data_IF_077065987330
#
_entry.id   IF_077065987330
#
_cell.length_a   1.000
_cell.length_b   1.000
_cell.length_c   1.000
_cell.angle_alpha   90.00
_cell.angle_beta   90.00
_cell.angle_gamma   90.00
#
_symmetry.space_group_name_H-M   'P 1'
#
loop_
_entity.id
_entity.type
_entity.pdbx_description
1 polymer ?
#
# COMPACT_ATOMS: atom_id res chain seq x y z
N UNK A 1 -3.84 11.12 2.05
CA UNK A 1 -3.90 10.35 3.23
C UNK A 1 -2.23 9.07 2.84
N UNK A 2 -1.35 8.88 3.91
CA UNK A 2 -0.20 8.00 3.97
C UNK A 2 -0.20 6.59 4.64
N UNK A 3 0.65 5.74 3.72
CA UNK A 3 0.73 4.27 3.94
C UNK A 3 1.77 4.24 3.27
N UNK A 4 2.50 2.85 4.09
CA UNK A 4 3.79 2.55 4.16
C UNK A 4 3.45 0.87 3.23
N UNK A 5 4.73 1.29 2.19
CA UNK A 5 4.91 0.55 1.74
C UNK A 5 6.30 -0.08 1.86
N UNK A 6 6.51 -1.44 1.45
CA UNK A 6 8.06 -2.39 1.42
C UNK A 6 8.16 -2.24 0.76
N UNK A 7 9.27 -2.03 -0.29
CA UNK A 7 9.68 -2.58 -1.77
C UNK A 7 11.04 -3.71 -1.58
N UNK A 8 11.13 -4.62 -2.35
CA UNK A 8 11.76 -5.47 -2.18
C UNK A 8 13.23 -4.79 -3.49
N UNK A 9 14.42 -5.26 -2.83
CA UNK A 9 14.94 -4.88 -4.10
C UNK A 9 16.16 -3.76 -4.15
N UNK A 10 16.45 -3.29 -5.29
CA UNK A 10 17.89 -2.15 -5.11
C UNK A 10 17.25 -0.65 -5.61
N UNK A 11 16.14 -0.54 -6.98
CA UNK A 11 16.02 -0.07 -7.89
C UNK A 11 14.33 0.58 -7.22
N UNK A 12 14.31 1.01 -6.12
CA UNK A 12 12.93 1.75 -5.70
C UNK A 12 11.89 2.37 -6.72
N UNK A 13 13.04 3.44 -7.10
CA UNK A 13 12.40 4.40 -8.30
C UNK A 13 11.76 3.57 -9.22
N UNK A 14 12.00 2.54 -10.15
CA UNK A 14 11.86 1.79 -11.31
C UNK A 14 10.39 0.97 -10.99
N UNK A 15 10.35 0.18 -9.59
CA UNK A 15 9.42 -0.50 -9.23
C UNK A 15 8.37 0.21 -9.14
N UNK A 16 8.05 1.66 -8.23
CA UNK A 16 7.49 2.76 -8.36
C UNK A 16 6.59 3.20 -8.97
N UNK A 17 7.57 3.28 -10.39
CA UNK A 17 7.60 4.55 -11.30
C UNK A 17 6.03 4.00 -11.82
N UNK A 18 5.71 2.69 -11.87
CA UNK A 18 4.36 2.21 -12.83
C UNK A 18 3.07 2.56 -12.09
N UNK A 19 2.88 3.04 -10.71
CA UNK A 19 2.13 3.26 -9.60
C UNK A 19 1.95 4.61 -8.97
N UNK A 20 2.57 5.65 -9.88
CA UNK A 20 2.19 7.13 -9.70
C UNK A 20 1.13 7.65 -10.46
N UNK A 21 0.18 8.48 -10.23
CA UNK A 21 -1.25 9.19 -11.01
C UNK A 21 -0.47 10.02 -12.04
N UNK A 22 1.00 10.60 -11.83
CA UNK A 22 1.20 11.51 -12.87
C UNK A 22 2.12 10.61 -13.77
N UNK A 23 2.31 9.09 -14.06
CA UNK A 23 2.52 8.19 -14.86
C UNK A 23 1.95 8.70 -16.36
N UNK A 24 2.40 9.38 -16.78
CA UNK A 24 1.91 9.71 -18.68
C UNK A 24 2.14 8.34 -19.23
N UNK A 25 0.90 7.23 -19.54
CA UNK A 25 0.83 5.77 -20.23
C UNK A 25 0.28 6.87 -21.79
N UNK A 26 0.92 5.97 -22.62
CA UNK A 26 0.70 6.19 -24.10
C UNK A 26 -0.63 5.90 -23.99
N UNK A 27 -1.25 6.32 -25.44
CA UNK A 27 -2.96 5.83 -25.45
C UNK A 27 -3.28 4.50 -25.64
N UNK A 28 -4.08 3.96 -25.06
CA UNK A 28 -4.35 2.48 -25.19
C UNK A 28 -5.63 2.41 -24.67
N UNK A 29 -6.39 0.94 -25.35
CA UNK A 29 -7.76 0.74 -25.24
C UNK A 29 -7.96 0.01 -24.14
N UNK A 30 -9.19 0.62 -23.70
CA UNK A 30 -9.63 -0.30 -22.46
C UNK A 30 -10.65 -0.94 -22.91
N UNK A 31 -10.75 -1.98 -22.53
CA UNK A 31 -12.15 -2.49 -22.76
C UNK A 31 -12.96 -2.53 -21.37
N UNK A 32 -14.43 -2.32 -21.90
CA UNK A 32 -15.26 -2.28 -20.98
C UNK A 32 -15.90 -3.37 -21.11
N UNK A 33 -16.15 -3.77 -19.68
CA UNK A 33 -17.14 -5.29 -19.23
C UNK A 33 -18.37 -4.90 -19.26
N UNK A 34 -19.34 -5.93 -19.41
CA UNK A 34 -20.70 -5.52 -19.37
C UNK A 34 -21.27 -5.04 -17.93
N UNK A 35 -20.69 -5.53 -17.04
CA UNK A 35 -20.89 -5.30 -15.74
C UNK A 35 -21.11 -3.28 -16.03
N UNK A 36 -19.50 -3.05 -15.99
CA UNK A 36 -18.64 -1.64 -15.95
C UNK A 36 -20.39 -0.73 -17.05
N UNK A 37 -20.39 -0.92 -17.94
CA UNK A 37 -21.28 -0.35 -18.94
C UNK A 37 -22.86 -0.58 -18.25
N UNK A 38 -23.12 -1.41 -17.94
CA UNK A 38 -24.82 -1.71 -16.58
C UNK A 38 -24.62 -0.45 -15.46
N UNK A 39 -23.28 0.06 -14.99
CA UNK A 39 -23.46 0.75 -13.99
C UNK A 39 -23.74 2.22 -14.38
N UNK A 40 -22.42 2.84 -15.94
CA UNK A 40 -22.78 3.58 -16.58
C UNK A 40 -24.49 4.00 -16.95
N UNK A 41 -24.75 2.94 -18.02
CA UNK A 41 -26.31 3.23 -18.20
C UNK A 41 -27.07 3.15 -16.88
N UNK A 42 -26.83 2.68 -16.16
CA UNK A 42 -28.31 2.86 -14.94
C UNK A 42 -28.49 4.57 -14.37
N UNK A 43 -26.89 4.52 -13.72
CA UNK A 43 -26.62 6.18 -13.89
C UNK A 43 -27.19 7.18 -14.92
N UNK A 44 -27.27 6.85 -16.02
CA UNK A 44 -27.75 7.70 -16.95
C UNK A 44 -29.51 7.86 -16.77
N UNK A 45 -29.91 6.64 -16.38
CA UNK A 45 -31.33 5.86 -16.30
C UNK A 45 -32.01 6.87 -15.14
N UNK A 46 -30.96 6.85 -14.21
CA UNK A 46 -31.27 7.68 -12.73
C UNK A 46 -31.05 9.26 -12.96
N UNK A 47 -29.86 9.82 -13.16
CA UNK A 47 -29.68 11.08 -13.98
C UNK A 47 -29.36 11.37 -15.22
N UNK A 48 -30.79 11.69 -16.08
CA UNK A 48 -30.26 11.88 -17.47
C UNK A 48 -30.05 12.61 -17.75
N UNK A 49 -29.22 12.97 -19.01
CA UNK A 49 -28.47 13.59 -19.21
C UNK A 49 -28.58 14.51 -20.81
N UNK A 50 -29.20 15.45 -20.51
CA UNK A 50 -29.92 15.96 -22.46
C UNK A 50 -29.46 15.45 -23.49
N UNK A 51 -30.16 14.88 -23.82
CA UNK A 51 -29.65 14.66 -25.64
C UNK A 51 -28.83 12.84 -25.71
N UNK A 52 -28.33 12.52 -24.13
CA UNK A 52 -28.01 11.25 -24.36
C UNK A 52 -28.95 10.02 -24.07
N UNK A 53 -28.82 9.47 -24.70
CA UNK A 53 -29.90 8.04 -24.91
C UNK A 53 -29.01 7.05 -24.15
N UNK A 54 -29.18 6.41 -22.79
CA UNK A 54 -28.54 5.18 -22.17
C UNK A 54 -28.75 3.82 -22.81
N UNK A 55 -29.19 4.02 -24.28
CA UNK A 55 -28.88 2.74 -25.09
C UNK A 55 -28.11 2.89 -26.26
N UNK A 56 -27.14 4.15 -26.82
CA UNK A 56 -26.31 4.19 -27.34
C UNK A 56 -24.55 4.09 -26.84
N UNK A 57 -24.61 2.86 -26.87
CA UNK A 57 -23.45 2.31 -25.84
C UNK A 57 -22.07 3.61 -26.62
N UNK A 58 -21.51 3.98 -27.57
CA UNK A 58 -21.10 4.31 -28.12
C UNK A 58 -21.37 6.12 -27.27
N UNK A 59 -22.09 6.47 -27.43
CA UNK A 59 -22.51 7.78 -26.81
C UNK A 59 -22.17 7.60 -25.24
N UNK A 60 -22.86 6.83 -24.73
CA UNK A 60 -22.71 6.52 -23.18
C UNK A 60 -20.91 6.18 -22.80
N UNK A 61 -20.29 5.69 -23.55
CA UNK A 61 -18.81 5.62 -23.74
C UNK A 61 -18.20 6.71 -23.69
N UNK A 62 -18.36 7.45 -24.97
CA UNK A 62 -17.80 8.96 -24.85
C UNK A 62 -17.87 9.94 -23.85
N UNK A 63 -19.06 9.56 -23.13
CA UNK A 63 -19.94 10.23 -21.96
C UNK A 63 -18.89 10.08 -20.73
N UNK A 64 -18.50 8.49 -20.35
CA UNK A 64 -18.16 8.07 -19.30
C UNK A 64 -16.26 7.88 -19.69
N UNK A 65 -16.04 8.54 -20.66
CA UNK A 65 -14.58 9.09 -21.15
C UNK A 65 -14.03 10.31 -20.37
N UNK A 66 -14.88 10.83 -20.61
CA UNK A 66 -14.50 12.66 -20.50
C UNK A 66 -14.36 13.21 -21.99
N UNK A 67 -14.44 14.51 -21.46
CA UNK A 67 -13.72 15.17 -22.60
C UNK A 67 -12.33 15.55 -23.77
N UNK A 68 -11.18 14.37 -23.12
CA UNK A 68 -10.18 14.59 -23.94
C UNK A 68 -10.07 13.62 -24.82
N UNK A 69 -10.76 12.78 -25.25
CA UNK A 69 -10.93 11.65 -26.27
C UNK A 69 -12.34 11.47 -27.06
N UNK A 70 -13.32 12.03 -27.06
CA UNK A 70 -14.69 12.04 -27.90
C UNK A 70 -14.94 12.11 -29.20
N UNK A 71 -13.82 12.46 -30.11
CA UNK A 71 -14.35 12.27 -31.84
C UNK A 71 -13.71 11.09 -32.12
N UNK A 72 -12.57 10.43 -31.90
CA UNK A 72 -12.00 9.27 -32.20
C UNK A 72 -11.69 7.86 -31.33
N UNK A 73 -12.06 8.27 -29.84
CA UNK A 73 -12.14 7.54 -28.79
C UNK A 73 -12.55 6.31 -28.65
N UNK A 74 -13.86 6.13 -28.83
CA UNK A 74 -14.62 4.62 -28.84
C UNK A 74 -14.35 3.76 -29.90
N UNK A 75 -14.47 2.39 -29.64
CA UNK A 75 -14.27 1.42 -30.92
C UNK A 75 -14.93 -0.13 -30.17
N UNK A 76 -15.41 -0.47 -31.05
CA UNK A 76 -15.65 -1.91 -30.92
C UNK A 76 -14.61 -3.28 -31.61
N UNK A 77 -13.71 -4.12 -31.03
CA UNK A 77 -13.30 -5.17 -31.61
C UNK A 77 -13.79 -6.50 -31.28
N UNK A 78 -12.91 -7.51 -31.12
CA UNK A 78 -13.28 -9.07 -31.18
C UNK A 78 -13.03 -8.92 -29.26
N UNK A 79 -12.84 -8.14 -28.73
CA UNK A 79 -12.55 -8.23 -27.11
C UNK A 79 -13.78 -7.45 -26.23
N UNK A 80 -14.79 -6.87 -27.33
CA UNK A 80 -15.85 -5.78 -26.89
C UNK A 80 -15.64 -4.29 -27.11
N UNK A 81 -16.22 -3.84 -26.58
CA UNK A 81 -16.52 -2.14 -26.54
C UNK A 81 -14.78 -1.86 -25.91
N UNK A 82 -14.62 -0.68 -26.71
CA UNK A 82 -13.43 -0.02 -25.89
C UNK A 82 -13.58 1.39 -26.03
N UNK A 83 -12.75 2.21 -25.21
CA UNK A 83 -12.40 3.37 -25.20
C UNK A 83 -10.58 3.95 -25.25
N UNK A 84 -10.65 4.60 -25.66
CA UNK A 84 -9.04 5.01 -26.13
C UNK A 84 -8.73 5.74 -24.22
N UNK A 85 -7.91 5.66 -23.40
CA UNK A 85 -7.54 6.05 -22.11
C UNK A 85 -6.02 6.29 -22.01
N UNK A 86 -5.69 7.30 -21.04
CA UNK A 86 -4.58 7.74 -20.60
C UNK A 86 -4.19 7.54 -19.11
N UNK A 87 -5.00 7.28 -18.65
CA UNK A 87 -4.73 7.62 -17.07
C UNK A 87 -4.17 6.12 -16.87
N UNK A 88 -3.47 6.00 -15.97
CA UNK A 88 -2.90 5.20 -15.17
C UNK A 88 -3.85 4.34 -13.70
N UNK A 89 -4.39 3.35 -14.55
CA UNK A 89 -5.56 2.45 -13.46
C UNK A 89 -4.36 2.05 -12.70
N UNK A 90 -3.19 1.42 -12.33
CA UNK A 90 -2.57 1.17 -11.38
C UNK A 90 -1.90 2.26 -10.42
N UNK A 91 -2.30 3.34 -10.60
CA UNK A 91 -1.72 4.59 -9.73
C UNK A 91 -2.41 3.99 -8.52
N UNK A 92 -1.54 4.29 -7.69
CA UNK A 92 -1.52 4.01 -5.94
C UNK A 92 -1.04 5.63 -5.10
N UNK A 93 -0.41 6.55 -6.17
CA UNK A 93 0.28 7.26 -5.47
C UNK A 93 0.30 8.81 -6.02
N UNK A 94 0.49 9.73 -5.52
CA UNK A 94 0.99 11.05 -6.07
C UNK A 94 2.21 11.61 -6.15
N UNK A 95 2.49 11.21 -4.70
CA UNK A 95 3.79 11.19 -4.50
C UNK A 95 4.43 10.06 -3.67
N UNK A 96 5.99 9.98 -3.23
CA UNK A 96 6.30 9.10 -2.35
C UNK A 96 7.59 9.70 -2.09
N UNK A 97 7.92 9.23 -0.42
CA UNK A 97 9.63 9.63 0.21
C UNK A 97 9.92 8.18 0.30
N UNK A 98 11.15 8.15 0.54
CA UNK A 98 12.19 6.87 0.65
C UNK A 98 12.09 7.22 2.62
N UNK A 99 11.38 6.16 3.48
CA UNK A 99 11.53 6.54 4.49
C UNK A 99 10.06 7.31 4.77
N UNK A 100 9.97 8.65 5.20
CA UNK A 100 9.00 9.50 5.38
C UNK A 100 8.76 9.18 7.01
N UNK A 101 7.33 8.98 7.34
CA UNK A 101 6.99 8.81 8.24
C UNK A 101 7.70 7.33 8.71
N UNK A 102 8.09 6.55 8.37
CA UNK A 102 8.43 5.15 8.56
C UNK A 102 9.97 4.60 8.05
N UNK A 103 10.73 5.92 8.46
CA UNK A 103 12.07 6.30 8.67
C UNK A 103 12.62 5.13 9.21
N UNK A 104 11.99 4.86 10.51
CA UNK A 104 12.39 4.00 11.52
C UNK A 104 11.68 2.75 11.76
N UNK A 105 10.78 2.16 10.61
CA UNK A 105 10.15 0.86 10.32
C UNK A 105 11.12 0.01 10.64
N UNK A 106 12.21 -0.19 9.78
CA UNK A 106 12.81 -1.49 10.07
C UNK A 106 13.83 -1.95 11.44
N UNK A 107 13.86 -2.90 12.33
CA UNK A 107 15.06 -2.90 13.29
C UNK A 107 15.88 -3.51 12.92
N UNK A 108 17.01 -3.22 12.78
CA UNK A 108 18.46 -3.58 12.70
C UNK A 108 18.80 -4.81 13.95
N UNK A 109 19.06 -6.05 13.81
CA UNK A 109 19.72 -6.55 14.79
C UNK A 109 21.19 -6.42 15.29
N UNK A 110 21.36 -6.49 16.04
CA UNK A 110 22.42 -5.99 16.66
C UNK A 110 23.81 -6.73 15.67
N UNK A 111 24.80 -5.73 15.55
CA UNK A 111 26.06 -6.03 14.76
C UNK A 111 25.43 -5.88 12.74
N UNK A 112 24.13 -5.62 12.80
CA UNK A 112 23.82 -5.35 11.28
C UNK A 112 23.87 -4.33 10.98
N UNK A 113 23.97 -3.64 9.24
CA UNK A 113 24.29 -2.45 9.06
C UNK A 113 23.10 -1.58 8.49
N UNK A 114 22.86 -0.49 8.56
CA UNK A 114 21.52 0.04 7.49
C UNK A 114 22.36 0.50 6.09
N UNK A 115 21.96 0.46 5.18
CA UNK A 115 22.10 0.62 3.56
C UNK A 115 22.46 2.24 3.44
N UNK A 116 21.07 3.01 3.88
CA UNK A 116 21.43 4.63 4.00
C UNK A 116 21.54 5.13 5.01
N UNK A 117 22.75 5.60 5.48
CA UNK A 117 23.14 6.32 6.82
C UNK A 117 22.05 8.05 7.03
N UNK A 118 21.33 8.04 5.92
CA UNK A 118 20.36 8.92 5.72
C UNK A 118 19.26 9.39 6.67
N UNK A 119 18.89 8.20 6.94
CA UNK A 119 17.41 8.21 7.92
C UNK A 119 17.31 7.59 8.84
N UNK A 120 18.75 7.39 10.05
CA UNK A 120 18.28 7.12 11.18
C UNK A 120 18.02 7.95 12.66
N UNK A 121 17.12 7.37 13.31
CA UNK A 121 16.71 8.26 13.86
C UNK A 121 16.69 7.15 14.87
N UNK A 122 16.63 7.59 16.60
CA UNK A 122 16.50 6.79 17.77
C UNK A 122 14.95 6.64 18.51
N UNK A 123 14.14 5.48 18.35
CA UNK A 123 12.57 5.26 18.57
C UNK A 123 12.64 6.69 19.40
N UNK A 124 11.09 7.02 19.22
CA UNK A 124 11.23 8.29 19.78
C UNK A 124 11.23 9.97 18.97
N UNK A 125 9.79 10.35 18.65
CA UNK A 125 10.10 11.51 17.74
C UNK A 125 10.17 11.76 16.87
N UNK A 126 9.93 12.56 15.72
CA UNK A 126 9.78 12.52 14.29
C UNK A 126 10.88 13.95 13.81
N UNK A 127 11.61 13.99 13.57
CA UNK A 127 12.14 15.21 12.37
C UNK A 127 13.39 14.52 11.74
N UNK A 128 12.98 13.65 10.74
CA UNK A 128 13.99 13.32 9.47
C UNK A 128 15.35 13.96 8.95
N UNK A 129 14.92 15.79 9.24
CA UNK A 129 15.97 16.47 9.20
C UNK A 129 17.13 17.16 10.09
N UNK A 130 16.86 16.68 11.47
CA UNK A 130 17.82 17.07 12.22
C UNK A 130 18.94 16.17 12.67
N UNK A 131 20.02 16.63 12.06
CA UNK A 131 21.52 16.19 12.25
C UNK A 131 21.74 15.81 13.55
N UNK A 132 21.31 15.79 14.20
CA UNK A 132 21.83 15.28 15.98
C UNK A 132 20.86 14.11 16.28
N UNK A 133 20.16 13.16 15.76
CA UNK A 133 19.59 12.21 16.38
C UNK A 133 20.62 11.33 15.62
N UNK A 134 21.73 11.42 15.46
CA UNK A 134 22.39 10.08 14.47
C UNK A 134 23.54 9.93 14.94
N UNK A 135 23.49 8.41 15.61
CA UNK A 135 24.44 7.85 16.12
C UNK A 135 25.00 6.31 15.60
N UNK A 136 26.14 5.91 15.38
CA UNK A 136 26.52 4.52 14.98
C UNK A 136 26.27 3.67 16.17
N UNK A 137 25.63 2.58 15.00
CA UNK A 137 25.36 0.75 15.80
C UNK A 137 26.25 0.73 17.07
N UNK A 138 25.80 0.56 18.16
CA UNK A 138 26.98 0.21 18.95
C UNK A 138 26.30 -0.87 19.98
N UNK A 139 27.21 -1.86 20.32
CA UNK A 139 26.51 -3.25 21.12
C UNK A 139 25.60 -2.95 22.25
N UNK A 140 23.89 -3.55 22.20
CA UNK A 140 22.99 -3.08 22.46
C UNK A 140 22.35 -2.09 22.17
N UNK A 141 22.12 -1.20 21.55
CA UNK A 141 21.67 -0.44 20.63
C UNK A 141 20.76 -1.07 19.49
N UNK A 142 19.07 -1.07 20.02
CA UNK A 142 18.57 -1.66 18.18
C UNK A 142 18.42 -0.21 17.95
N UNK A 143 19.02 -0.30 16.34
CA UNK A 143 18.71 0.79 15.06
C UNK A 143 17.56 0.34 14.46
N UNK A 144 16.84 1.71 13.89
CA UNK A 144 15.74 1.47 13.35
C UNK A 144 16.10 2.45 11.98
N UNK A 145 15.67 1.87 11.04
CA UNK A 145 16.27 2.64 9.68
C UNK A 145 14.52 2.22 8.49
N UNK A 146 14.63 3.08 7.32
CA UNK A 146 14.04 2.78 5.94
C UNK A 146 14.73 2.35 5.43
N UNK A 147 15.75 1.51 5.50
CA UNK A 147 16.57 0.56 4.01
C UNK A 147 17.72 0.23 4.92
N UNK A 148 17.37 -1.35 4.87
CA UNK A 148 18.96 -2.37 5.01
C UNK A 148 18.93 -3.80 4.25
N UNK A 149 19.79 -4.58 4.51
CA UNK A 149 19.57 -5.72 3.98
C UNK A 149 18.78 -6.88 4.80
N UNK A 150 18.44 -7.68 4.04
CA UNK A 150 17.27 -8.18 5.30
C UNK A 150 18.13 -9.57 5.80
N UNK A 151 19.27 -10.07 5.28
CA UNK A 151 20.16 -10.53 6.74
C UNK A 151 20.18 -9.47 8.06
N UNK A 152 20.34 -7.86 7.85
CA UNK A 152 20.17 -7.48 9.41
C UNK A 152 19.16 -6.74 9.18
N UNK A 153 17.77 -7.05 8.76
CA UNK A 153 17.03 -7.20 9.98
C UNK A 153 16.45 -8.04 11.30
N UNK A 154 15.76 -7.84 12.40
CA UNK A 154 15.23 -8.46 13.16
C UNK A 154 13.90 -8.26 12.96
N UNK A 155 12.91 -9.03 12.49
CA UNK A 155 12.24 -9.57 12.05
C UNK A 155 11.38 -10.44 13.30
N UNK A 156 12.60 -11.33 14.49
CA UNK A 156 11.82 -11.55 15.75
C UNK A 156 11.57 -10.19 16.59
N UNK A 157 12.30 -9.20 16.90
CA UNK A 157 11.71 -8.16 17.37
C UNK A 157 11.04 -7.63 16.96
N UNK A 158 10.78 -7.17 15.47
CA UNK A 158 9.42 -6.35 15.14
C UNK A 158 8.17 -7.28 15.48
N UNK A 159 8.09 -8.19 15.43
CA UNK A 159 7.28 -9.15 15.62
C UNK A 159 7.08 -9.24 17.33
N UNK A 160 7.56 -9.02 17.67
CA UNK A 160 7.91 -9.28 19.34
C UNK A 160 6.74 -7.57 19.42
N UNK A 161 7.54 -6.63 19.28
CA UNK A 161 6.95 -5.18 19.23
C UNK A 161 5.89 -5.35 18.63
N UNK A 162 5.23 -5.54 17.67
CA UNK A 162 3.74 -5.79 17.33
C UNK A 162 2.61 -6.12 18.14
N UNK A 163 3.10 -7.17 18.43
CA UNK A 163 2.56 -7.65 19.52
C UNK A 163 2.17 -7.08 20.70
N UNK A 164 2.83 -7.09 21.40
CA UNK A 164 3.31 -6.43 22.43
C UNK A 164 2.65 -5.10 22.34
N UNK A 165 2.77 -4.13 21.62
CA UNK A 165 1.78 -2.96 21.47
C UNK A 165 0.51 -3.31 21.28
N UNK A 166 0.21 -4.36 20.51
CA UNK A 166 -1.60 -4.42 20.08
C UNK A 166 -2.23 -5.04 21.72
N UNK A 167 -1.11 -6.00 22.09
CA UNK A 167 -1.62 -6.44 23.71
C UNK A 167 -1.82 -5.40 24.89
N UNK A 168 -1.38 -4.10 24.40
CA UNK A 168 -1.20 -3.16 25.46
C UNK A 168 -2.70 -2.40 24.69
N UNK A 169 -2.83 -1.91 23.53
CA UNK A 169 -3.91 -1.45 23.03
C UNK A 169 -5.20 -1.73 23.10
N UNK A 170 -5.20 -3.05 23.15
CA UNK A 170 -6.53 -4.08 23.59
C UNK A 170 -6.60 -4.43 24.94
N UNK A 171 -5.51 -4.04 26.38
CA UNK A 171 -5.71 -3.70 27.69
C UNK A 171 -5.96 -2.45 28.06
N UNK A 172 -5.87 -1.02 27.29
CA UNK A 172 -5.98 -0.12 27.21
C UNK A 172 -7.69 0.26 27.08
N UNK A 173 -8.03 -0.40 25.58
CA UNK A 173 -9.57 0.05 25.49
C UNK A 173 -10.20 -1.18 26.58
N UNK A 174 -10.03 -2.31 26.77
CA UNK A 174 -10.87 -3.06 28.11
C UNK A 174 -10.72 -2.03 29.32
N UNK A 175 -9.77 -1.47 30.01
CA UNK A 175 -10.00 -0.89 31.11
C UNK A 175 -10.52 0.57 30.71
N UNK A 176 -11.55 0.57 30.00
CA UNK A 176 -12.42 1.75 29.25
C UNK A 176 -11.91 3.41 28.61
N UNK A 177 -10.72 3.08 27.73
CA UNK A 177 -10.42 3.89 27.18
C UNK A 177 -10.82 4.08 25.69
N UNK A 178 -12.00 4.47 25.55
CA UNK A 178 -13.09 4.28 24.12
C UNK A 178 -12.53 5.38 23.30
N UNK A 179 -11.41 5.82 22.12
CA UNK A 179 -11.28 6.40 21.33
C UNK A 179 -12.22 6.09 20.27
N UNK A 180 -13.03 6.99 19.56
CA UNK A 180 -13.98 6.25 18.78
C UNK A 180 -13.49 5.52 17.56
N UNK A 181 -11.96 5.77 16.75
CA UNK A 181 -10.92 5.13 16.12
C UNK A 181 -10.62 3.87 16.38
N UNK A 182 -10.42 3.31 18.29
CA UNK A 182 -10.30 2.27 18.82
C UNK A 182 -12.03 1.65 19.03
N UNK A 183 -12.52 1.86 19.17
CA UNK A 183 -14.25 1.13 19.14
C UNK A 183 -14.20 0.75 17.63
N UNK A 184 -13.91 1.59 16.50
CA UNK A 184 -13.51 0.41 14.90
C UNK A 184 -12.59 -0.11 14.91
N UNK A 185 -11.52 -0.22 15.50
CA UNK A 185 -10.56 -1.04 15.12
C UNK A 185 -10.63 -2.05 16.29
N UNK A 186 -11.26 -2.46 17.35
CA UNK A 186 -10.94 -3.29 18.26
C UNK A 186 -12.05 -3.52 18.67
N UNK A 187 -13.25 -3.04 18.28
CA UNK A 187 -14.46 -3.23 18.74
C UNK A 187 -15.15 -4.98 17.56
N UNK A 188 -15.83 -5.93 18.20
CA UNK A 188 -16.23 -7.04 17.81
C UNK A 188 -15.25 -7.86 17.64
N UNK A 189 -14.03 -7.51 18.49
CA UNK A 189 -13.04 -8.61 18.06
C UNK A 189 -12.87 -9.67 19.18
N UNK A 190 -12.20 -10.64 19.45
CA UNK A 190 -11.84 -11.24 20.89
C UNK A 190 -10.02 -10.83 20.67
N UNK A 191 -9.69 -10.97 21.99
CA UNK A 191 -8.52 -9.88 22.59
C UNK A 191 -7.19 -11.09 21.24
N UNK A 192 -7.47 -12.69 21.08
CA UNK A 192 -6.96 -13.60 20.26
C UNK A 192 -6.64 -13.26 18.84
N UNK A 193 -8.19 -12.95 18.40
CA UNK A 193 -8.50 -12.28 16.50
C UNK A 193 -7.98 -11.46 16.72
N UNK A 194 -7.64 -9.99 17.75
CA UNK A 194 -6.85 -8.57 17.65
C UNK A 194 -5.81 -9.09 17.78
N UNK A 195 -5.15 -9.47 18.23
CA UNK A 195 -3.77 -10.13 18.77
C UNK A 195 -3.19 -10.73 17.39
N UNK A 196 -3.67 -11.82 16.43
CA UNK A 196 -3.83 -12.14 15.15
C UNK A 196 -3.27 -11.38 14.22
N UNK A 197 -4.32 -10.78 14.30
CA UNK A 197 -4.76 -9.05 13.49
C UNK A 197 -3.64 -8.41 13.04
N UNK A 198 -2.78 -8.29 14.53
CA UNK A 198 -2.02 -6.93 14.50
C UNK A 198 -0.68 -7.58 14.83
N UNK A 199 -0.36 -8.46 14.08
CA UNK A 199 1.10 -8.87 13.91
C UNK A 199 2.22 -7.89 13.22
N UNK A 200 3.21 -8.02 13.25
CA UNK A 200 4.16 -7.08 11.98
C UNK A 200 3.87 -7.69 10.52
N UNK A 201 3.45 -7.12 9.75
CA UNK A 201 3.25 -7.10 8.36
C UNK A 201 3.75 -5.46 7.64
N UNK A 202 3.82 -5.31 6.65
CA UNK A 202 3.70 -4.19 6.11
C UNK A 202 2.14 -4.57 5.51
N UNK A 203 1.73 -3.02 5.15
CA UNK A 203 0.09 -3.31 3.90
C UNK A 203 0.41 -3.32 3.17
N UNK A 204 1.73 -3.01 2.29
CA UNK A 204 1.60 -3.26 1.14
C UNK A 204 3.05 -3.53 0.56
N UNK A 205 3.58 -4.81 -0.28
CA UNK A 205 5.04 -5.28 -0.43
C UNK A 205 4.84 -5.02 -1.79
N UNK A 206 6.05 -4.49 -2.47
CA UNK A 206 6.41 -4.38 -3.85
C UNK A 206 7.47 -5.21 -4.58
N UNK A 207 7.51 -6.11 -5.16
CA UNK A 207 8.20 -6.98 -5.52
C UNK A 207 8.18 -7.23 -7.01
N UNK A 208 10.02 -7.14 -7.63
CA UNK A 208 10.12 -7.38 -9.01
C UNK A 208 8.94 -6.08 -10.01
N UNK A 209 8.21 -4.84 -8.93
CA UNK A 209 7.30 -4.00 -9.49
C UNK A 209 6.41 -4.47 -9.87
N UNK A 210 5.43 -5.76 -8.76
CA UNK A 210 4.32 -5.82 -8.31
C UNK A 210 3.94 -5.32 -7.04
N UNK A 211 2.58 -5.09 -7.50
CA UNK A 211 2.06 -4.28 -5.98
C UNK A 211 1.00 -5.51 -5.11
N UNK A 212 1.71 -6.01 -4.51
CA UNK A 212 0.81 -7.13 -3.70
C UNK A 212 0.10 -5.87 -2.34
N UNK A 213 -0.54 -6.30 -1.25
CA UNK A 213 -1.53 -5.21 -0.66
C UNK A 213 -2.47 -6.01 0.78
N UNK A 214 -2.69 -5.92 1.55
CA UNK A 214 -3.39 -6.28 2.38
C UNK A 214 -4.79 -6.20 2.22
N UNK A 215 -5.13 -7.18 2.01
CA UNK A 215 -6.77 -7.01 1.74
C UNK A 215 -7.05 -7.10 -0.21
N UNK A 216 -7.55 -8.39 -0.54
CA UNK A 216 -7.67 -8.43 -1.81
C UNK A 216 -6.01 -8.00 -2.93
N UNK A 217 -5.55 -8.27 -3.98
CA UNK A 217 -6.00 -8.41 -5.07
C UNK A 217 -7.23 -7.04 -5.37
N UNK A 218 -7.24 -6.08 -4.09
CA UNK A 218 -7.62 -5.12 -4.18
C UNK A 218 -8.79 -4.64 -3.58
N UNK A 219 -8.81 -5.52 -2.15
CA UNK A 219 -10.11 -5.86 -1.34
C UNK A 219 -9.81 -4.32 -0.07
N UNK A 220 -10.77 -3.13 -0.47
CA UNK A 220 -11.12 -2.45 0.77
C UNK A 220 -10.73 -2.95 2.03
N UNK A 221 -10.42 -2.59 2.83
CA UNK A 221 -10.44 -2.02 4.36
C UNK A 221 -11.02 -3.17 5.60
N UNK A 222 -11.79 -4.02 5.20
CA UNK A 222 -12.62 -5.17 5.66
C UNK A 222 -11.90 -6.44 5.48
N UNK A 223 -10.74 -6.68 6.34
CA UNK A 223 -9.83 -8.02 5.97
C UNK A 223 -10.70 -8.95 7.54
N UNK A 224 -11.27 -10.00 7.19
CA UNK A 224 -11.18 -10.92 7.66
C UNK A 224 -10.18 -11.58 8.30
N UNK A 225 -10.32 -12.08 9.85
CA UNK A 225 -8.88 -12.96 10.27
C UNK A 225 -8.70 -13.76 9.60
N UNK A 226 -8.82 -14.72 8.62
CA UNK A 226 -8.62 -15.63 7.69
C UNK A 226 -7.75 -14.76 6.78
N UNK A 227 -7.92 -13.46 6.10
CA UNK A 227 -7.17 -12.58 5.35
C UNK A 227 -6.49 -12.02 6.10
N UNK A 228 -5.83 -11.97 7.15
CA UNK A 228 -5.17 -11.32 8.03
C UNK A 228 -3.65 -12.42 8.04
N UNK A 229 -4.43 -13.59 8.22
CA UNK A 229 -3.56 -14.81 8.19
C UNK A 229 -2.95 -14.88 7.25
N UNK A 230 -3.41 -15.12 6.01
CA UNK A 230 -3.07 -15.62 4.84
C UNK A 230 -2.16 -14.45 4.22
N UNK A 231 -2.27 -12.84 4.70
CA UNK A 231 -1.18 -11.61 4.37
C UNK A 231 0.04 -12.21 4.89
N UNK A 232 -0.37 -12.57 6.66
CA UNK A 232 1.36 -12.68 7.27
C UNK A 232 1.97 -14.03 6.85
N UNK A 233 1.24 -14.78 6.15
CA UNK A 233 2.02 -16.48 5.78
C UNK A 233 2.56 -15.92 4.01
N UNK A 234 1.89 -14.96 4.06
CA UNK A 234 2.45 -14.85 1.98
C UNK A 234 3.53 -13.70 2.60
N UNK A 235 3.87 -12.68 3.00
CA UNK A 235 5.01 -11.85 3.53
C UNK A 235 6.04 -13.03 3.53
N UNK A 236 5.66 -13.43 4.98
CA UNK A 236 7.02 -14.61 5.52
C UNK A 236 7.54 -15.39 4.90
N UNK A 237 6.51 -16.08 3.91
CA UNK A 237 6.99 -16.75 2.36
C UNK A 237 7.91 -16.09 1.34
N UNK A 238 7.41 -14.93 1.30
CA UNK A 238 8.49 -13.96 0.46
C UNK A 238 9.47 -13.65 1.01
N UNK A 239 9.66 -13.16 2.25
CA UNK A 239 10.89 -12.88 2.84
C UNK A 239 11.67 -13.94 2.85
N UNK A 240 11.32 -15.40 3.54
CA UNK A 240 12.14 -16.33 3.69
C UNK A 240 12.88 -16.84 2.45
N UNK A 241 12.30 -16.61 1.24
CA UNK A 241 12.94 -16.83 -0.12
C UNK A 241 13.91 -16.03 -0.99
N UNK A 242 13.69 -14.81 -0.32
CA UNK A 242 14.68 -13.41 -0.84
C UNK A 242 16.04 -14.05 0.04
N UNK A 243 17.00 -13.61 -0.96
CA UNK A 243 18.83 -13.81 -0.60
C UNK A 243 18.98 -12.78 0.72
N UNK A 244 19.46 -13.29 1.39
CA UNK A 244 20.29 -12.40 2.47
C UNK A 244 20.54 -10.90 2.02
N UNK A 245 21.46 -10.66 0.96
CA UNK A 245 21.64 -9.50 0.60
C UNK A 245 20.47 -8.69 0.11
N UNK A 246 19.52 -9.50 -0.42
CA UNK A 246 18.66 -8.26 -0.48
C UNK A 246 18.30 -6.73 0.17
N UNK A 247 18.56 -5.94 -0.35
CA UNK A 247 17.61 -4.72 -0.29
C UNK A 247 16.13 -4.31 0.23
N UNK A 248 16.08 -3.87 1.53
CA UNK A 248 14.59 -3.46 1.57
C UNK A 248 14.26 -2.38 1.99
N UNK A 249 13.38 -1.90 1.24
CA UNK A 249 13.07 -0.12 1.78
C UNK A 249 11.76 0.13 2.22
N UNK A 250 11.61 0.59 3.05
CA UNK A 250 10.46 1.47 3.49
C UNK A 250 9.90 3.06 2.93
N UNK A 251 8.51 2.61 2.46
CA UNK A 251 8.30 3.77 1.27
C UNK A 251 7.44 4.60 2.30
N UNK A 252 6.81 6.15 2.14
CA UNK A 252 5.73 6.78 2.51
C UNK A 252 5.40 7.20 1.73
N UNK A 253 4.70 6.45 0.79
CA UNK A 253 3.15 6.64 -0.53
C UNK A 253 2.51 7.72 0.27
N UNK A 254 1.65 8.73 -0.59
CA UNK A 254 0.59 9.74 -0.01
C UNK A 254 -0.55 9.23 -1.78
N UNK A 255 -1.76 9.41 -1.25
CA UNK A 255 -2.64 9.53 -1.94
C UNK A 255 -3.72 10.39 -1.40
#
# INVERSE_FOLDING_TARGET
MHFLVVVVGADVERQLSLYGERTRLSPYRRHVSAAELEVDRRVLREHPVDGLDPDDIPAVLRWGAGDLMAEEGVGQDEHGWYYWDTENWKARWDYWTLGGRWAQYLTVRAGGAAVRPDFWCRTGEPDPHRAEYWETASAGTSLHTAQTRKRDIDFDAMRRHAHESAARQWDEYRAGHHDPLLDTYIGGFTRAQYLARNTWHPAVLVIDGLWYERGDRGLRADVSDERAAEWTAFVSDQFARLPEHTLISCVDCHT
#
